data_IF_305841618912
#
_entry.id   IF_305841618912
#
_cell.length_a   1.000
_cell.length_b   1.000
_cell.length_c   1.000
_cell.angle_alpha   90.00
_cell.angle_beta   90.00
_cell.angle_gamma   90.00
#
_symmetry.space_group_name_H-M   'P 1'
#
loop_
_entity.id
_entity.type
_entity.pdbx_description
1 polymer ?
#
# COMPACT_ATOMS: atom_id res chain seq x y z
N UNK A 1 10.25 -4.44 1.07
CA UNK A 1 11.47 -4.30 0.25
C UNK A 1 11.15 -4.28 -1.29
N UNK A 2 11.35 -3.18 -1.94
CA UNK A 2 10.80 -2.70 -3.42
C UNK A 2 12.23 -2.74 -4.20
N UNK A 3 13.16 -2.90 -4.04
CA UNK A 3 14.95 -2.89 -4.10
C UNK A 3 15.66 -1.51 -4.23
N UNK A 4 16.48 -1.33 -5.12
CA UNK A 4 17.40 -0.77 -5.56
C UNK A 4 17.27 -0.52 -7.06
N UNK A 5 17.09 0.82 -7.49
CA UNK A 5 16.51 1.36 -8.72
C UNK A 5 17.40 2.37 -9.40
N UNK A 6 17.88 2.77 -10.18
CA UNK A 6 18.71 3.47 -11.29
C UNK A 6 18.22 4.58 -12.04
N UNK A 7 18.68 5.45 -12.51
CA UNK A 7 17.92 6.80 -12.74
C UNK A 7 17.15 6.30 -14.19
N UNK A 8 15.75 6.43 -14.46
CA UNK A 8 15.84 6.46 -15.99
C UNK A 8 14.44 6.87 -16.20
N UNK A 9 14.40 7.41 -17.35
CA UNK A 9 12.65 8.15 -17.90
C UNK A 9 11.45 8.10 -17.82
N UNK A 10 11.91 6.23 -17.45
CA UNK A 10 10.10 5.83 -17.76
C UNK A 10 9.76 5.25 -16.38
N UNK A 11 8.79 5.05 -15.80
CA UNK A 11 8.40 5.10 -14.56
C UNK A 11 8.58 3.19 -14.35
N UNK A 12 9.19 2.51 -13.00
CA UNK A 12 9.45 1.97 -12.39
C UNK A 12 8.21 1.61 -11.90
N UNK A 13 7.38 -0.36 -12.21
CA UNK A 13 6.32 -0.60 -11.55
C UNK A 13 6.34 -1.70 -11.00
N UNK A 14 6.21 -1.67 -10.01
CA UNK A 14 6.66 -3.10 -9.19
C UNK A 14 5.09 -3.63 -8.52
N UNK A 15 5.15 -4.77 -8.82
CA UNK A 15 4.07 -5.66 -8.33
C UNK A 15 4.26 -7.08 -7.07
N UNK A 16 3.46 -6.92 -6.60
CA UNK A 16 3.35 -7.10 -5.11
C UNK A 16 2.57 -8.57 -5.20
N UNK A 17 3.13 -9.65 -4.24
CA UNK A 17 2.46 -10.43 -3.96
C UNK A 17 0.97 -10.11 -3.49
N UNK A 18 -0.13 -11.29 -4.27
CA UNK A 18 -1.21 -10.94 -4.03
C UNK A 18 -1.67 -11.49 -1.96
N UNK A 19 -2.60 -10.86 -1.87
CA UNK A 19 -3.05 -10.29 0.07
C UNK A 19 -4.23 -10.90 -0.34
N UNK A 20 -4.72 -11.59 0.63
CA UNK A 20 -6.65 -11.92 0.90
C UNK A 20 -6.80 -10.61 2.10
N UNK A 21 -7.90 -10.04 1.57
CA UNK A 21 -8.99 -9.25 2.45
C UNK A 21 -9.40 -9.62 4.03
N UNK A 22 -9.22 -9.32 5.05
CA UNK A 22 -10.10 -9.80 6.20
C UNK A 22 -11.45 -10.30 6.10
N UNK A 23 -11.93 -11.36 6.71
CA UNK A 23 -13.59 -11.14 6.48
C UNK A 23 -14.11 -11.00 7.71
N UNK A 24 -15.79 -11.67 7.70
CA UNK A 24 -16.80 -11.51 8.29
C UNK A 24 -17.70 -9.78 9.29
N UNK A 25 -18.43 -9.95 10.19
CA UNK A 25 -18.97 -8.72 10.31
C UNK A 25 -18.14 -7.73 11.20
N UNK A 26 -16.85 -8.09 11.85
CA UNK A 26 -16.35 -7.23 12.53
C UNK A 26 -15.53 -6.21 11.68
N UNK A 27 -14.77 -6.94 10.25
CA UNK A 27 -13.81 -6.70 9.53
C UNK A 27 -14.89 -5.52 8.73
N UNK A 28 -15.98 -5.69 8.47
CA UNK A 28 -16.87 -4.86 7.71
C UNK A 28 -17.26 -3.58 8.62
N UNK A 29 -17.41 -3.89 9.67
CA UNK A 29 -18.12 -2.71 10.50
C UNK A 29 -17.25 -1.22 10.50
N UNK A 30 -16.00 -1.12 10.77
CA UNK A 30 -14.92 -0.25 10.44
C UNK A 30 -14.79 0.50 9.29
N UNK A 31 -13.63 1.40 8.96
CA UNK A 31 -13.07 1.79 8.18
C UNK A 31 -11.91 1.55 7.80
N UNK A 32 -10.93 1.32 7.18
CA UNK A 32 -9.38 1.03 7.36
C UNK A 32 -8.66 1.98 7.10
N UNK A 33 -7.97 2.72 7.79
CA UNK A 33 -7.33 4.11 7.43
C UNK A 33 -5.42 3.14 7.26
N UNK A 34 -5.00 3.99 5.82
CA UNK A 34 -4.02 2.91 5.78
C UNK A 34 -2.39 3.94 5.41
N UNK A 35 -1.84 3.98 5.54
CA UNK A 35 -0.39 5.19 5.60
C UNK A 35 0.22 3.98 4.68
N UNK A 36 0.34 4.57 3.62
CA UNK A 36 1.66 3.92 2.45
C UNK A 36 2.62 5.43 2.35
N UNK A 37 3.86 4.76 2.87
CA UNK A 37 5.44 5.32 2.70
C UNK A 37 6.41 5.06 2.10
N UNK A 38 7.25 5.55 1.40
CA UNK A 38 8.43 4.79 0.46
C UNK A 38 9.73 5.61 1.53
N UNK A 39 10.59 5.14 1.35
CA UNK A 39 11.34 4.99 2.07
C UNK A 39 12.86 4.51 1.26
N UNK A 40 13.57 5.20 1.59
CA UNK A 40 15.44 4.10 1.57
C UNK A 40 15.68 3.82 2.35
N UNK A 41 17.63 3.00 2.35
CA UNK A 41 18.03 3.01 3.77
C UNK A 41 19.07 3.79 3.78
N UNK A 42 18.66 5.24 3.86
CA UNK A 42 19.76 6.62 4.13
C UNK A 42 18.22 7.13 4.57
N UNK A 43 17.15 6.58 4.71
CA UNK A 43 15.87 7.58 5.76
C UNK A 43 15.26 8.47 4.77
N UNK A 44 15.72 8.67 3.29
CA UNK A 44 14.31 9.54 2.85
C UNK A 44 13.48 9.37 2.45
N UNK A 45 12.50 10.17 2.87
CA UNK A 45 11.17 9.72 2.24
C UNK A 45 10.29 10.41 0.91
N UNK A 46 9.99 9.56 0.19
CA UNK A 46 9.98 9.70 -1.21
C UNK A 46 8.31 10.12 -1.46
N UNK A 47 7.76 9.44 -0.40
CA UNK A 47 6.44 9.42 -0.39
C UNK A 47 5.51 9.13 0.95
N UNK A 48 4.49 9.30 1.13
CA UNK A 48 3.78 9.63 2.41
C UNK A 48 2.75 9.81 3.00
N UNK A 49 1.62 8.99 2.25
CA UNK A 49 0.00 9.11 1.96
C UNK A 49 -0.88 8.22 2.29
N UNK A 50 -1.86 9.20 2.76
CA UNK A 50 -2.59 8.61 3.91
C UNK A 50 -4.52 8.35 2.69
N UNK A 51 -4.44 7.03 3.09
CA UNK A 51 -6.01 6.98 2.51
C UNK A 51 -6.90 6.12 3.31
N UNK A 52 -8.32 5.69 2.97
CA UNK A 52 -8.73 4.65 4.02
C UNK A 52 -9.82 3.98 2.18
N UNK A 53 -10.27 2.93 3.16
CA UNK A 53 -11.36 1.81 2.48
C UNK A 53 -11.84 1.10 3.23
N UNK A 54 -13.20 0.89 2.71
CA UNK A 54 -14.14 0.07 3.94
C UNK A 54 -14.34 -1.46 2.86
N UNK A 55 -14.30 -2.61 3.65
CA UNK A 55 -14.42 -3.75 3.66
C UNK A 55 -15.99 -3.96 3.25
N UNK A 56 -16.72 -4.22 2.18
CA UNK A 56 -18.13 -4.78 1.90
C UNK A 56 -18.78 -6.33 1.50
N UNK A 57 -19.46 -6.62 2.10
CA UNK A 57 -20.07 -8.11 1.34
C UNK A 57 -20.20 -7.96 0.23
N UNK A 58 -20.34 -7.30 -0.69
CA UNK A 58 -20.92 -7.20 -2.29
C UNK A 58 -19.49 -5.83 -2.55
N UNK A 59 -19.71 -6.50 -3.89
CA UNK A 59 -18.94 -4.96 -5.04
C UNK A 59 -20.13 -3.57 -4.87
#
# INVERSE_FOLDING_TARGET
MIGSYGPRAEAYVKHFASEEAPSGLLARSGTNTVRTRIVDDDGAVYADLTWSFKIAKDW
#
